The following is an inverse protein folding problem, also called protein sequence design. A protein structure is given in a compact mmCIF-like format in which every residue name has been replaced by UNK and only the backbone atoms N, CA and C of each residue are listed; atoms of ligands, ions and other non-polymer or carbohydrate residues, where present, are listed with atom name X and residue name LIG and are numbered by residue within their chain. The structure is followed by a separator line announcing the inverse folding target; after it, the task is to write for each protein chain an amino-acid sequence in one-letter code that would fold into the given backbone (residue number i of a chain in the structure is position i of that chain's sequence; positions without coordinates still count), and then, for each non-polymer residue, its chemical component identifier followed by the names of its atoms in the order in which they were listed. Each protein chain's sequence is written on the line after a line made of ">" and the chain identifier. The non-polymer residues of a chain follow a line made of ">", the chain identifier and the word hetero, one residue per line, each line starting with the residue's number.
data_IF_732987304090
#
_entry.id   IF_732987304090
#
_cell.length_a   1.000
_cell.length_b   1.000
_cell.length_c   1.000
_cell.angle_alpha   90.00
_cell.angle_beta   90.00
_cell.angle_gamma   90.00
#
_symmetry.space_group_name_H-M   'P 1'
#
loop_
_entity.id
_entity.type
_entity.pdbx_description
1 polymer ?
#
# COMPACT_ATOMS: atom_id res chain seq x y z
N UNK A 1 -28.59 30.29 20.79
CA UNK A 1 -28.82 28.76 19.95
C UNK A 1 -27.91 28.10 18.74
N UNK A 2 -26.88 27.00 19.78
CA UNK A 2 -26.19 26.75 18.78
C UNK A 2 -26.48 25.60 17.84
N UNK A 3 -26.52 25.92 16.08
CA UNK A 3 -26.39 25.14 15.63
C UNK A 3 -24.94 24.40 15.15
N UNK A 4 -24.46 23.03 15.33
CA UNK A 4 -23.41 22.62 15.57
C UNK A 4 -23.58 21.62 14.06
N UNK A 5 -22.98 22.61 12.46
CA UNK A 5 -22.81 21.38 11.63
C UNK A 5 -21.77 21.38 11.31
N UNK A 6 -20.66 20.37 11.75
CA UNK A 6 -19.25 20.63 11.32
C UNK A 6 -19.18 19.86 10.30
N UNK A 7 -19.33 20.17 8.51
CA UNK A 7 -18.67 19.99 7.68
C UNK A 7 -17.46 18.47 7.73
N UNK A 8 -18.03 17.43 6.27
CA UNK A 8 -17.09 16.94 5.63
C UNK A 8 -16.46 17.80 4.88
N UNK A 9 -14.70 17.96 5.08
CA UNK A 9 -13.64 18.18 4.31
C UNK A 9 -12.15 18.16 4.46
N UNK A 10 -11.16 17.53 3.72
CA UNK A 10 -9.93 17.76 3.73
C UNK A 10 -8.89 17.30 4.95
N UNK A 11 -8.51 15.96 4.45
CA UNK A 11 -7.63 15.52 5.31
C UNK A 11 -6.55 14.25 3.99
N UNK A 12 -5.55 15.06 3.53
CA UNK A 12 -4.77 14.37 3.27
C UNK A 12 -4.37 14.31 1.65
N UNK A 13 -4.65 15.80 0.62
CA UNK A 13 -3.69 15.35 -0.47
C UNK A 13 -2.52 16.39 -0.40
N UNK A 14 -1.25 15.03 0.17
CA UNK A 14 -0.05 15.39 -0.67
C UNK A 14 0.84 14.52 -0.84
N UNK A 15 0.93 14.63 -2.67
CA UNK A 15 2.42 14.28 -2.98
C UNK A 15 2.51 14.28 -4.69
N UNK A 16 2.32 15.18 -5.28
CA UNK A 16 2.33 15.35 -6.70
C UNK A 16 3.85 15.72 -6.87
N UNK A 17 4.74 15.10 -6.88
CA UNK A 17 6.42 15.52 -7.53
C UNK A 17 7.44 14.36 -7.59
N UNK A 18 7.70 14.50 -8.70
CA UNK A 18 8.95 14.09 -9.75
C UNK A 18 10.57 13.39 -8.94
N UNK A 19 10.57 12.33 -9.36
CA UNK A 19 12.24 11.89 -9.98
C UNK A 19 12.43 10.80 -10.30
N UNK A 20 12.57 10.81 -11.73
CA UNK A 20 13.21 9.62 -12.60
C UNK A 20 14.86 9.50 -12.05
N UNK A 21 15.08 9.01 -11.42
CA UNK A 21 16.80 9.04 -11.16
C UNK A 21 16.79 7.09 -10.69
N UNK A 22 17.70 6.14 -11.43
CA UNK A 22 17.47 4.88 -11.09
C UNK A 22 17.03 4.31 -10.10
N UNK A 23 15.73 4.28 -9.80
CA UNK A 23 15.30 4.58 -8.14
C UNK A 23 15.33 3.26 -7.44
N UNK A 24 16.22 3.45 -6.64
CA UNK A 24 16.33 2.05 -5.41
C UNK A 24 14.98 2.51 -5.09
N UNK A 25 14.34 1.08 -4.66
CA UNK A 25 12.83 0.89 -4.15
C UNK A 25 12.55 1.85 -3.08
N UNK A 26 11.44 2.39 -3.14
CA UNK A 26 11.46 3.44 -2.14
C UNK A 26 11.02 2.75 -0.91
N UNK A 27 11.59 3.36 0.55
CA UNK A 27 10.84 2.84 1.56
C UNK A 27 9.25 3.22 2.11
N UNK A 28 8.58 2.38 1.37
CA UNK A 28 7.00 2.17 1.57
C UNK A 28 6.42 2.22 3.36
N UNK A 29 5.47 2.38 3.69
CA UNK A 29 4.77 2.13 4.55
C UNK A 29 3.87 1.27 4.70
N UNK A 30 3.43 0.56 5.16
CA UNK A 30 2.06 -0.85 5.41
C UNK A 30 1.33 -0.05 4.90
N UNK A 31 0.95 0.98 5.05
CA UNK A 31 -0.27 1.69 4.09
C UNK A 31 -0.36 1.70 2.67
N UNK A 32 0.69 1.92 2.51
CA UNK A 32 0.48 1.95 0.21
C UNK A 32 0.96 0.73 0.01
N UNK A 33 1.72 -0.56 0.99
CA UNK A 33 1.28 -1.84 0.30
C UNK A 33 0.02 -2.55 0.29
N UNK A 34 -1.14 -2.43 1.16
CA UNK A 34 -1.80 -2.03 1.85
C UNK A 34 -3.37 -1.61 0.20
N UNK A 35 -2.58 -0.53 0.34
CA UNK A 35 -3.26 -0.01 -1.19
C UNK A 35 -3.12 -0.39 -2.21
N UNK A 36 -2.09 -1.18 -2.46
CA UNK A 36 -1.89 -1.68 -4.04
C UNK A 36 -2.58 -3.15 -3.56
N UNK A 37 -2.32 -3.41 -2.61
CA UNK A 37 -2.77 -4.99 -2.34
C UNK A 37 -4.69 -4.97 -2.67
N UNK A 38 -5.21 -3.80 -1.91
CA UNK A 38 -6.52 -3.69 -2.22
C UNK A 38 -6.72 -3.29 -3.39
N UNK A 39 -5.82 -2.55 -4.23
CA UNK A 39 -6.34 -1.99 -5.71
C UNK A 39 -5.85 -3.18 -6.97
N UNK A 40 -5.28 -4.21 -6.30
CA UNK A 40 -5.52 -5.72 -7.07
C UNK A 40 -6.19 -6.49 -6.60
N UNK A 41 -7.37 -6.44 -5.85
CA UNK A 41 -8.44 -6.66 -5.93
C UNK A 41 -8.04 -7.92 -4.56
N UNK A 42 -7.05 -7.58 -3.83
CA UNK A 42 -7.36 -8.35 -2.30
C UNK A 42 -7.77 -8.00 -1.20
N UNK A 43 -8.63 -8.47 -0.45
CA UNK A 43 -9.51 -8.44 0.42
C UNK A 43 -8.19 -8.63 2.19
N UNK A 44 -8.99 -7.90 3.14
CA UNK A 44 -8.64 -8.06 4.62
C UNK A 44 -9.00 -9.35 4.86
N UNK A 45 -8.61 -10.46 5.38
CA UNK A 45 -8.61 -11.40 6.18
C UNK A 45 -8.64 -11.66 7.55
N UNK A 46 -7.46 -11.34 8.21
CA UNK A 46 -7.17 -11.51 9.86
C UNK A 46 -6.00 -10.70 9.85
N UNK A 47 -5.70 -10.47 11.21
CA UNK A 47 -4.36 -9.71 11.51
C UNK A 47 -3.87 -10.96 12.95
N UNK A 48 -2.45 -10.98 12.45
CA UNK A 48 -1.78 -12.02 13.66
C UNK A 48 -0.30 -11.10 14.60
N UNK A 49 -1.03 -10.37 15.51
CA UNK A 49 0.07 -9.86 16.30
C UNK A 49 -0.03 -8.22 15.01
N UNK A 50 1.30 -7.84 14.84
CA UNK A 50 1.43 -6.91 13.73
C UNK A 50 1.31 -7.17 12.63
N UNK A 51 1.22 -8.48 11.78
CA UNK A 51 1.01 -8.61 10.59
C UNK A 51 -0.19 -9.18 10.14
N UNK A 52 -0.87 -8.32 9.10
CA UNK A 52 -1.86 -8.50 8.26
C UNK A 52 -1.64 -9.35 7.60
N UNK A 53 -2.44 -10.15 7.22
CA UNK A 53 -3.04 -11.23 6.50
C UNK A 53 -4.65 -10.35 5.03
N UNK A 54 -4.11 -10.66 3.95
CA UNK A 54 -4.99 -10.37 2.50
C UNK A 54 -5.23 -11.71 1.89
N UNK A 55 -6.04 -11.90 1.24
CA UNK A 55 -6.46 -12.81 0.48
C UNK A 55 -6.63 -12.33 -0.82
N UNK A 56 -7.14 -12.90 -1.84
CA UNK A 56 -7.22 -12.80 -3.49
C UNK A 56 -8.39 -13.89 -3.90
N UNK A 57 -9.28 -13.74 -4.07
CA UNK A 57 -10.50 -14.27 -4.78
C UNK A 57 -9.84 -15.86 -5.57
N UNK A 58 -8.77 -15.88 -6.34
CA UNK A 58 -7.73 -16.45 -6.83
C UNK A 58 -7.03 -17.83 -5.63
N UNK A 59 -7.43 -17.42 -4.48
CA UNK A 59 -6.62 -18.63 -3.18
C UNK A 59 -5.21 -18.16 -3.01
N UNK A 60 -4.49 -16.78 -3.64
CA UNK A 60 -3.09 -16.26 -3.00
C UNK A 60 -3.51 -15.76 -2.33
N UNK A 61 -2.73 -15.80 -1.04
CA UNK A 61 -2.16 -14.80 0.21
C UNK A 61 -0.95 -13.92 0.58
N UNK A 62 -1.21 -12.90 1.14
CA UNK A 62 -0.12 -11.82 1.48
C UNK A 62 -0.45 -12.15 2.38
N UNK A 63 1.09 -11.61 3.59
CA UNK A 63 1.26 -11.22 4.91
C UNK A 63 2.48 -10.33 5.02
N UNK A 64 1.93 -9.15 5.71
CA UNK A 64 2.67 -8.13 5.99
C UNK A 64 2.75 -6.81 7.63
N UNK A 65 3.88 -7.06 7.41
CA UNK A 65 4.15 -6.34 9.24
C UNK A 65 3.07 -4.78 8.61
N UNK A 66 2.61 -4.53 10.05
CA UNK A 66 1.98 -3.12 9.91
C UNK A 66 3.00 -2.40 10.85
N UNK A 67 4.59 -1.83 10.08
CA UNK A 67 5.02 -0.93 10.29
C UNK A 67 5.56 0.32 9.41
N UNK A 68 6.23 1.37 10.29
CA UNK A 68 6.22 2.51 9.11
C UNK A 68 7.29 2.88 8.31
N UNK A 69 7.59 1.75 8.02
CA UNK A 69 8.25 1.86 6.82
C UNK A 69 8.47 -0.42 6.82
N UNK A 70 8.40 -0.74 5.51
CA UNK A 70 9.01 -2.44 5.03
C UNK A 70 10.17 -1.95 4.42
N UNK A 71 11.47 -3.10 4.79
CA UNK A 71 12.43 -3.16 4.21
C UNK A 71 11.98 -3.52 3.21
N UNK A 72 13.03 -3.62 1.99
CA UNK A 72 12.84 -4.04 0.42
C UNK A 72 12.93 -5.12 0.17
N UNK A 73 13.59 -6.11 1.03
CA UNK A 73 13.53 -7.48 0.94
C UNK A 73 12.07 -8.34 1.54
N UNK A 74 11.63 -7.54 2.55
CA UNK A 74 10.03 -8.15 2.49
C UNK A 74 9.60 -7.55 1.22
N UNK A 75 9.43 -5.97 0.36
CA UNK A 75 8.46 -5.75 -0.23
C UNK A 75 9.01 -6.46 -1.28
N UNK A 76 9.87 -6.91 -2.29
CA UNK A 76 10.22 -7.56 -3.17
C UNK A 76 9.71 -9.13 -2.59
N UNK A 77 9.85 -9.90 -1.95
CA UNK A 77 8.65 -10.76 -1.23
C UNK A 77 7.31 -10.81 -0.86
N UNK A 78 6.75 -9.46 -1.37
CA UNK A 78 5.42 -8.96 -1.61
C UNK A 78 4.99 -9.28 -2.88
N UNK A 79 6.50 -8.60 -3.61
CA UNK A 79 5.48 -8.41 -5.36
C UNK A 79 5.32 -9.69 -6.13
N UNK A 80 6.17 -10.59 -5.41
CA UNK A 80 5.84 -11.86 -6.42
C UNK A 80 4.56 -12.75 -5.79
N UNK A 81 3.57 -12.32 -5.13
CA UNK A 81 2.12 -12.99 -4.59
C UNK A 81 1.42 -12.15 -5.57
N UNK A 82 2.01 -10.39 -5.26
CA UNK A 82 0.96 -9.74 -5.78
C UNK A 82 0.93 -9.75 -7.46
N UNK A 83 1.74 -10.57 -7.79
CA UNK A 83 2.11 -10.76 -9.75
C UNK A 83 2.14 -9.12 -9.87
N UNK A 84 3.12 -8.80 -9.44
CA UNK A 84 3.82 -6.96 -9.66
C UNK A 84 5.07 -6.84 -10.22
N UNK A 85 5.46 -6.56 -11.41
CA UNK A 85 7.15 -6.04 -11.10
C UNK A 85 7.53 -4.97 -10.72
N UNK A 86 8.50 -4.71 -10.35
CA UNK A 86 8.98 -3.01 -10.23
C UNK A 86 8.77 -1.98 -10.82
N UNK A 87 8.60 -2.49 -12.30
CA UNK A 87 8.56 -1.36 -13.17
C UNK A 87 7.22 -0.78 -12.71
N UNK A 88 6.27 -2.23 -12.92
CA UNK A 88 4.26 -1.74 -12.66
C UNK A 88 4.23 -0.91 -11.56
N UNK A 89 5.27 -1.27 -10.35
CA UNK A 89 4.71 -0.71 -8.77
C UNK A 89 5.44 1.08 -8.92
N UNK A 90 6.57 0.83 -9.91
CA UNK A 90 7.39 2.48 -10.19
C UNK A 90 6.02 3.39 -10.69
N UNK A 91 5.35 2.26 -11.76
CA UNK A 91 4.37 3.15 -12.66
C UNK A 91 3.15 3.56 -11.75
N UNK A 92 2.50 2.49 -11.29
CA UNK A 92 1.64 2.93 -10.11
C UNK A 92 2.00 4.02 -9.09
N UNK A 93 3.30 3.80 -8.66
CA UNK A 93 3.61 4.86 -7.74
C UNK A 93 3.69 6.41 -8.37
N UNK A 94 4.25 6.33 -9.48
CA UNK A 94 4.16 7.42 -10.10
C UNK A 94 2.83 8.56 -10.79
N UNK A 95 1.46 7.05 -10.77
CA UNK A 95 0.15 7.81 -11.87
C UNK A 95 -0.51 8.17 -10.73
N UNK A 96 -0.12 8.72 -9.22
CA UNK A 96 -0.92 9.15 -7.91
C UNK A 96 -0.46 10.40 -7.39
#
# INVERSE_FOLDING_TARGET
>A
MRQCRTNLGAWIDRFRGRRRLVAKLPLLSWQHVERLAVSRGFFYKHQKGSHRVYRHADGREVSFPKRRQIARGTLQGLFKPLGITRSEFEQWNQSR
#
